data_IF_792433096414
#
_entry.id   IF_792433096414
#
_cell.length_a   1.000
_cell.length_b   1.000
_cell.length_c   1.000
_cell.angle_alpha   90.00
_cell.angle_beta   90.00
_cell.angle_gamma   90.00
#
_symmetry.space_group_name_H-M   'P 1'
#
loop_
_entity.id
_entity.type
_entity.pdbx_description
1 polymer ?
#
# COMPACT_ATOMS: atom_id res chain seq x y z
N UNK A 1 -59.20 25.65 21.28
CA UNK A 1 -58.06 26.69 20.72
C UNK A 1 -57.30 26.33 22.25
N UNK A 2 -56.17 25.14 21.89
CA UNK A 2 -55.21 24.70 22.88
C UNK A 2 -54.57 24.70 22.30
N UNK A 3 -53.73 25.02 23.12
CA UNK A 3 -52.03 25.66 23.07
C UNK A 3 -51.24 24.58 23.28
N UNK A 4 -50.56 23.33 23.20
CA UNK A 4 -49.68 22.47 23.35
C UNK A 4 -48.39 22.73 22.89
N UNK A 5 -47.65 23.94 23.85
CA UNK A 5 -45.97 23.75 23.87
C UNK A 5 -45.46 22.54 23.62
N UNK A 6 -44.41 22.38 23.07
CA UNK A 6 -43.22 21.41 23.17
C UNK A 6 -42.23 21.92 23.82
N UNK A 7 -41.69 21.36 24.91
CA UNK A 7 -40.45 21.23 25.67
C UNK A 7 -39.40 20.81 24.47
N UNK A 8 -38.39 22.03 24.93
CA UNK A 8 -36.78 21.77 24.99
C UNK A 8 -36.29 20.80 24.92
N UNK A 9 -35.54 19.83 24.42
CA UNK A 9 -34.81 18.64 24.67
C UNK A 9 -33.76 19.57 24.97
N UNK A 10 -32.34 20.14 25.53
CA UNK A 10 -31.37 19.99 25.93
C UNK A 10 -30.57 19.05 25.82
N UNK A 11 -29.77 18.85 24.92
CA UNK A 11 -27.76 18.41 25.46
C UNK A 11 -27.72 17.42 26.99
N UNK A 12 -27.81 15.52 26.71
CA UNK A 12 -26.67 15.71 27.47
C UNK A 12 -25.84 14.57 26.54
N UNK A 13 -24.53 14.62 26.28
CA UNK A 13 -23.70 14.14 25.96
C UNK A 13 -23.00 13.16 27.14
N UNK A 14 -23.58 11.66 26.93
CA UNK A 14 -22.71 10.56 27.82
C UNK A 14 -21.30 10.45 27.19
N UNK A 15 -20.06 10.27 28.36
CA UNK A 15 -19.14 10.48 27.77
C UNK A 15 -18.98 8.73 27.06
N UNK A 16 -18.05 9.00 25.74
CA UNK A 16 -17.58 7.54 25.48
C UNK A 16 -16.79 7.11 26.61
N UNK A 17 -16.68 5.44 27.30
CA UNK A 17 -15.77 5.17 28.08
C UNK A 17 -14.50 4.74 27.05
N UNK A 18 -13.66 5.45 27.29
CA UNK A 18 -11.89 4.67 26.67
C UNK A 18 -11.72 3.82 27.46
N UNK A 19 -11.91 2.42 26.73
CA UNK A 19 -11.53 1.02 26.94
C UNK A 19 -9.97 1.42 26.46
N UNK A 20 -9.55 1.57 27.85
CA UNK A 20 -7.87 1.34 27.97
C UNK A 20 -7.45 0.22 28.00
N UNK A 21 -6.69 -0.20 26.40
CA UNK A 21 -6.27 -1.57 26.46
C UNK A 21 -4.48 -0.80 27.26
N UNK A 22 -4.18 -1.13 28.41
CA UNK A 22 -2.93 -1.18 28.57
C UNK A 22 -2.31 -2.77 27.83
N UNK A 23 -0.71 -2.31 27.53
CA UNK A 23 0.10 -3.43 27.27
C UNK A 23 0.71 -4.37 28.16
N UNK A 24 0.57 -5.00 28.06
CA UNK A 24 1.42 -6.07 28.85
C UNK A 24 2.22 -6.89 27.60
N UNK A 25 3.18 -6.75 27.34
CA UNK A 25 4.22 -7.23 27.06
C UNK A 25 4.57 -8.29 27.77
N UNK A 26 4.23 -9.44 26.93
CA UNK A 26 4.53 -10.92 27.08
C UNK A 26 4.76 -11.76 25.52
N UNK A 27 5.68 -12.07 25.43
CA UNK A 27 6.01 -13.23 23.77
C UNK A 27 4.92 -14.20 23.69
N UNK A 28 4.71 -14.11 22.83
CA UNK A 28 3.29 -14.88 22.71
C UNK A 28 3.74 -16.21 21.67
N UNK A 29 4.44 -16.98 22.31
CA UNK A 29 4.83 -18.24 22.10
C UNK A 29 3.45 -18.62 21.85
N UNK A 30 3.25 -18.96 20.17
CA UNK A 30 2.18 -19.94 19.55
C UNK A 30 1.74 -21.34 20.57
N UNK A 31 1.31 -20.92 21.57
CA UNK A 31 0.44 -22.08 22.14
C UNK A 31 -0.45 -22.96 20.78
N UNK A 32 0.38 -24.21 20.93
CA UNK A 32 -0.22 -25.25 19.55
C UNK A 32 -1.54 -26.14 20.03
N UNK A 33 -2.13 -25.64 19.97
CA UNK A 33 -3.42 -26.33 20.37
C UNK A 33 -3.09 -27.81 20.08
N UNK A 34 -2.94 -28.60 20.97
CA UNK A 34 -2.33 -30.42 20.96
C UNK A 34 -3.61 -31.06 20.60
N UNK A 35 -4.66 -30.66 19.95
CA UNK A 35 -5.68 -31.51 19.88
C UNK A 35 -6.41 -31.44 18.27
N UNK A 36 -5.99 -30.17 17.32
CA UNK A 36 -6.01 -30.01 16.23
C UNK A 36 -5.42 -31.11 15.22
N UNK A 37 -6.53 -31.97 14.60
CA UNK A 37 -6.04 -32.70 13.37
C UNK A 37 -5.52 -32.15 12.13
N UNK A 38 -4.16 -32.35 11.84
CA UNK A 38 -3.34 -31.35 10.38
C UNK A 38 -3.88 -31.62 9.25
N UNK A 39 -5.34 -31.25 8.56
CA UNK A 39 -5.05 -31.85 7.07
C UNK A 39 -3.83 -31.32 6.14
N UNK A 40 -3.28 -32.34 5.61
CA UNK A 40 -2.12 -32.23 4.26
C UNK A 40 -2.12 -32.53 3.74
N UNK A 41 -1.90 -31.61 2.09
CA UNK A 41 -1.91 -31.90 0.96
C UNK A 41 -1.19 -33.20 0.76
N UNK A 42 -2.10 -33.79 -0.11
CA UNK A 42 -1.80 -35.30 -0.28
C UNK A 42 -2.14 -36.05 0.58
N UNK A 43 -2.23 -35.49 1.66
CA UNK A 43 -3.35 -36.96 2.81
C UNK A 43 -4.54 -38.07 2.30
N UNK A 44 -4.49 -38.75 3.00
CA UNK A 44 -5.58 -39.43 3.55
C UNK A 44 -7.58 -38.70 3.76
N UNK A 45 -6.83 -37.75 4.68
CA UNK A 45 -8.02 -37.01 5.30
C UNK A 45 -7.89 -35.55 4.38
N UNK A 46 -7.55 -35.17 3.68
CA UNK A 46 -7.40 -34.38 2.62
C UNK A 46 -8.11 -34.80 1.35
N UNK A 47 -7.58 -36.08 0.66
CA UNK A 47 -8.29 -36.73 0.06
C UNK A 47 -10.32 -36.99 -0.16
N UNK A 48 -10.52 -37.16 1.52
CA UNK A 48 -11.78 -37.11 1.61
C UNK A 48 -12.71 -35.76 1.99
N UNK A 49 -11.99 -34.88 2.37
CA UNK A 49 -12.65 -33.54 2.13
C UNK A 49 -12.36 -32.61 1.33
N UNK A 50 -12.77 -33.04 0.21
CA UNK A 50 -12.78 -32.04 -0.99
C UNK A 50 -14.10 -31.85 -1.76
N UNK A 51 -13.95 -30.63 -2.23
CA UNK A 51 -15.00 -30.42 -2.91
C UNK A 51 -15.50 -30.63 -4.44
N UNK A 52 -16.63 -31.43 -4.37
CA UNK A 52 -17.03 -31.82 -6.13
C UNK A 52 -17.05 -31.39 -6.96
N UNK A 53 -16.66 -29.82 -7.02
CA UNK A 53 -16.58 -28.81 -7.75
C UNK A 53 -15.73 -28.23 -8.29
N UNK A 54 -14.54 -27.57 -7.47
CA UNK A 54 -13.31 -27.59 -7.68
C UNK A 54 -12.31 -28.29 -7.27
N UNK A 55 -12.13 -29.31 -6.91
CA UNK A 55 -11.03 -30.28 -5.61
C UNK A 55 -10.54 -29.90 -5.01
N UNK A 56 -10.66 -28.49 -4.38
CA UNK A 56 -9.78 -27.96 -3.29
C UNK A 56 -10.62 -28.79 -1.98
N UNK A 57 -9.61 -28.65 -0.76
CA UNK A 57 -10.16 -28.56 0.27
C UNK A 57 -11.38 -28.00 0.83
N UNK A 58 -12.46 -28.99 1.15
CA UNK A 58 -13.64 -28.37 1.97
C UNK A 58 -12.60 -27.64 3.64
N UNK A 59 -12.80 -26.23 3.22
CA UNK A 59 -11.79 -25.15 4.32
C UNK A 59 -12.60 -24.37 4.29
N UNK A 60 -13.44 -24.06 3.88
CA UNK A 60 -14.13 -22.21 3.94
C UNK A 60 -15.37 -22.74 3.68
N UNK A 61 -16.31 -22.12 4.59
CA UNK A 61 -18.01 -21.71 4.88
C UNK A 61 -18.50 -21.33 3.80
N UNK A 62 -19.90 -21.71 3.38
CA UNK A 62 -20.69 -22.85 3.82
C UNK A 62 -20.03 -23.90 3.38
N UNK A 63 -19.70 -24.79 4.19
CA UNK A 63 -19.90 -26.20 3.49
C UNK A 63 -21.18 -26.71 3.24
N UNK A 64 -22.03 -27.39 2.04
CA UNK A 64 -23.52 -27.83 1.89
C UNK A 64 -22.74 -29.13 1.58
N UNK A 65 -23.66 -30.23 2.17
CA UNK A 65 -24.16 -31.41 1.36
C UNK A 65 -25.19 -31.92 0.68
N UNK A 66 -24.98 -32.73 0.16
CA UNK A 66 -26.42 -33.36 -0.80
C UNK A 66 -25.95 -34.82 -1.66
N UNK A 67 -26.86 -35.88 -0.90
CA UNK A 67 -26.53 -37.11 -1.53
C UNK A 67 -24.84 -37.76 -1.41
N UNK A 68 -24.04 -36.90 -0.36
CA UNK A 68 -22.85 -37.68 0.32
C UNK A 68 -22.10 -37.03 -0.53
N UNK A 69 -22.27 -36.04 -1.45
CA UNK A 69 -21.57 -34.86 -2.28
C UNK A 69 -21.39 -33.42 -1.52
N UNK A 70 -20.05 -32.95 -1.32
CA UNK A 70 -19.81 -32.11 -0.70
C UNK A 70 -19.74 -30.93 -1.25
N UNK A 71 -20.20 -29.30 -1.36
CA UNK A 71 -19.26 -28.42 -2.09
C UNK A 71 -18.57 -27.61 -0.63
N UNK A 72 -17.57 -26.37 -1.40
CA UNK A 72 -17.23 -25.52 -0.14
C UNK A 72 -17.63 -24.24 -0.36
N UNK A 73 -17.81 -23.30 -0.07
CA UNK A 73 -18.05 -22.18 0.23
C UNK A 73 -17.30 -20.83 -1.05
N UNK A 74 -16.42 -21.36 -1.15
CA UNK A 74 -15.53 -20.69 -2.93
C UNK A 74 -16.68 -20.96 -3.88
N UNK A 75 -17.19 -22.30 -3.99
CA UNK A 75 -17.51 -22.69 -5.33
C UNK A 75 -19.60 -22.77 -5.08
N UNK A 76 -19.86 -22.58 -3.42
CA UNK A 76 -21.15 -22.28 -3.21
C UNK A 76 -21.26 -21.09 -2.23
N UNK A 77 -21.74 -20.08 -2.07
CA UNK A 77 -21.63 -19.22 -0.93
C UNK A 77 -22.91 -19.12 -0.59
N UNK A 78 -23.60 -19.53 -0.86
CA UNK A 78 -25.09 -18.86 -1.09
C UNK A 78 -26.05 -20.43 -0.37
N UNK A 79 -25.28 -21.71 -0.25
CA UNK A 79 -25.57 -22.81 -0.18
C UNK A 79 -25.95 -22.98 1.55
N UNK A 80 -26.74 -23.52 1.64
CA UNK A 80 -27.23 -24.02 3.09
C UNK A 80 -25.80 -25.07 3.74
N UNK A 81 -25.48 -24.28 5.29
CA UNK A 81 -24.09 -25.34 5.55
C UNK A 81 -24.94 -26.30 6.01
N UNK A 82 -23.84 -27.49 6.23
CA UNK A 82 -23.92 -28.82 6.81
C UNK A 82 -23.47 -28.49 8.31
N UNK A 83 -24.09 -28.54 9.07
CA UNK A 83 -23.58 -28.25 10.64
C UNK A 83 -22.57 -29.36 11.54
N UNK A 84 -22.66 -30.30 10.84
CA UNK A 84 -22.32 -31.53 11.16
C UNK A 84 -20.54 -31.69 11.07
N UNK A 85 -20.48 -31.20 9.43
CA UNK A 85 -19.39 -31.19 9.11
C UNK A 85 -18.55 -29.53 9.87
N UNK A 86 -19.19 -28.86 9.53
CA UNK A 86 -18.93 -27.15 10.40
C UNK A 86 -18.27 -27.57 11.61
N UNK A 87 -18.99 -28.27 12.76
CA UNK A 87 -18.76 -28.55 14.07
C UNK A 87 -17.06 -29.04 14.05
N UNK A 88 -17.16 -30.52 12.72
CA UNK A 88 -16.13 -31.41 13.07
C UNK A 88 -15.13 -30.46 12.68
N UNK A 89 -15.18 -29.56 11.55
CA UNK A 89 -14.37 -29.01 11.10
C UNK A 89 -13.33 -27.57 11.59
N UNK A 90 -14.22 -27.51 12.99
CA UNK A 90 -13.19 -26.76 14.31
C UNK A 90 -12.17 -27.21 14.90
N UNK A 91 -11.91 -28.46 14.78
CA UNK A 91 -11.03 -29.37 15.29
C UNK A 91 -9.67 -29.13 14.24
N UNK A 92 -9.96 -29.17 13.36
CA UNK A 92 -9.15 -29.42 12.13
C UNK A 92 -8.30 -28.36 11.52
N UNK A 93 -7.14 -27.82 11.51
CA UNK A 93 -6.20 -26.93 10.43
C UNK A 93 -6.43 -27.00 9.27
N UNK A 94 -6.10 -26.40 8.06
CA UNK A 94 -5.74 -27.06 6.94
C UNK A 94 -5.23 -25.87 6.27
N UNK A 95 -4.44 -26.54 5.00
CA UNK A 95 -3.42 -26.07 4.05
C UNK A 95 -4.18 -24.38 3.71
N UNK A 96 -3.24 -23.51 3.62
CA UNK A 96 -3.70 -22.31 2.09
C UNK A 96 -3.85 -23.09 1.27
N UNK A 97 -4.68 -22.53 0.18
CA UNK A 97 -4.95 -23.19 -1.54
C UNK A 97 -3.83 -22.42 -2.35
N UNK A 98 -2.67 -21.23 -1.75
CA UNK A 98 -1.61 -20.93 -2.50
C UNK A 98 -0.26 -22.04 -2.73
N UNK A 99 0.07 -21.89 -4.15
CA UNK A 99 1.38 -22.85 -4.05
C UNK A 99 2.28 -21.55 -3.14
N UNK A 100 3.29 -22.67 -2.42
CA UNK A 100 4.64 -22.01 -1.58
C UNK A 100 3.93 -21.49 -0.04
N UNK A 101 2.57 -21.34 -0.11
CA UNK A 101 2.38 -20.77 1.21
C UNK A 101 2.82 -22.28 2.31
N UNK A 102 2.49 -22.42 3.59
CA UNK A 102 2.89 -23.34 4.29
C UNK A 102 1.82 -23.18 5.59
N UNK A 103 0.87 -21.95 5.49
CA UNK A 103 0.47 -21.57 6.75
C UNK A 103 -0.42 -23.16 7.39
N UNK A 104 -0.86 -23.31 8.24
CA UNK A 104 -1.84 -24.51 9.24
C UNK A 104 -3.07 -23.20 9.57
N UNK A 105 -3.73 -23.29 8.99
CA UNK A 105 -4.93 -22.38 9.47
C UNK A 105 -5.96 -23.26 10.35
N UNK A 106 -7.05 -22.52 11.11
CA UNK A 106 -8.39 -22.75 11.47
C UNK A 106 -9.01 -23.07 10.61
N UNK A 107 -10.44 -23.34 11.11
CA UNK A 107 -11.50 -23.57 9.64
C UNK A 107 -12.35 -21.72 9.21
N UNK A 108 -12.52 -21.06 10.39
CA UNK A 108 -13.00 -20.00 10.54
C UNK A 108 -11.93 -18.70 9.83
N UNK A 109 -10.72 -19.15 9.39
CA UNK A 109 -9.78 -18.24 9.48
C UNK A 109 -8.89 -18.47 7.91
N UNK A 110 -9.45 -19.46 7.34
CA UNK A 110 -8.48 -20.05 6.13
C UNK A 110 -9.28 -18.99 4.77
N UNK A 111 -10.24 -18.31 4.64
CA UNK A 111 -10.72 -17.24 4.28
C UNK A 111 -10.17 -16.13 4.54
N UNK A 112 -10.28 -15.73 5.81
CA UNK A 112 -9.09 -14.01 5.69
C UNK A 112 -7.87 -14.10 5.66
N UNK A 113 -7.31 -15.64 5.82
CA UNK A 113 -6.25 -15.48 5.08
C UNK A 113 -5.82 -15.21 3.94
N UNK A 114 -6.57 -16.29 3.29
CA UNK A 114 -6.34 -16.09 1.44
C UNK A 114 -6.43 -14.71 1.02
N UNK A 115 -6.94 -14.24 1.58
CA UNK A 115 -7.41 -12.61 1.41
C UNK A 115 -6.52 -11.73 1.37
N UNK A 116 -5.47 -12.15 2.14
CA UNK A 116 -4.07 -11.48 2.28
C UNK A 116 -2.78 -12.16 1.98
N UNK A 117 -3.01 -13.79 1.95
CA UNK A 117 -1.65 -14.26 1.78
C UNK A 117 -0.92 -13.74 0.81
N UNK A 118 0.34 -13.81 1.07
CA UNK A 118 1.74 -13.27 0.16
C UNK A 118 1.43 -14.09 -1.05
N UNK A 119 1.02 -15.18 -0.75
CA UNK A 119 1.00 -16.49 -2.48
C UNK A 119 0.27 -16.48 -2.86
N UNK A 120 -0.76 -15.78 -2.80
CA UNK A 120 -2.32 -14.78 -3.76
C UNK A 120 -1.61 -14.79 -5.32
N UNK A 121 -2.31 -15.13 -6.33
CA UNK A 121 -2.10 -14.38 -6.99
C UNK A 121 -2.91 -12.62 -6.97
N UNK A 122 -2.22 -11.81 -7.58
CA UNK A 122 -2.49 -10.55 -7.63
C UNK A 122 -2.25 -10.05 -8.88
N UNK A 123 -3.77 -8.99 -9.25
CA UNK A 123 -3.56 -8.29 -10.46
C UNK A 123 -2.69 -6.83 -10.32
N UNK A 124 -1.68 -6.61 -11.31
CA UNK A 124 -1.18 -5.10 -11.45
C UNK A 124 -1.85 -3.95 -11.14
N UNK A 125 -1.62 -3.37 -10.07
CA UNK A 125 -2.25 -1.92 -9.61
C UNK A 125 -2.10 -0.61 -10.61
N UNK A 126 -1.60 -1.05 -11.89
CA UNK A 126 -1.41 0.10 -13.39
C UNK A 126 -2.31 -0.15 -14.20
N UNK A 127 -3.00 0.81 -14.57
CA UNK A 127 -4.33 0.72 -15.40
C UNK A 127 -4.16 0.04 -16.75
N UNK A 128 -2.91 0.01 -17.26
CA UNK A 128 -2.91 -0.17 -18.68
C UNK A 128 -1.80 -1.62 -18.43
N UNK A 129 -2.01 -2.31 -17.09
CA UNK A 129 -1.20 -3.27 -16.71
C UNK A 129 -2.39 -4.60 -16.52
N UNK A 130 -2.06 -5.70 -17.65
CA UNK A 130 -3.07 -6.97 -16.83
C UNK A 130 -2.07 -8.24 -16.52
N UNK A 131 -0.64 -7.49 -16.44
CA UNK A 131 -0.03 -9.05 -15.70
C UNK A 131 -0.77 -9.07 -14.58
N UNK A 132 -0.68 -10.43 -14.19
CA UNK A 132 -0.69 -11.37 -12.57
C UNK A 132 0.13 -11.63 -12.11
N UNK A 133 0.48 -11.39 -11.13
CA UNK A 133 1.79 -12.26 -10.30
C UNK A 133 1.43 -12.51 -8.89
N UNK A 134 2.39 -13.42 -8.24
CA UNK A 134 2.21 -13.93 -6.97
C UNK A 134 2.77 -12.58 -6.05
N UNK A 135 1.69 -12.23 -5.40
CA UNK A 135 1.98 -11.12 -4.40
C UNK A 135 3.64 -10.85 -3.95
N UNK A 136 4.31 -11.66 -3.38
CA UNK A 136 5.35 -11.81 -2.75
C UNK A 136 6.25 -11.34 -3.90
N UNK A 137 5.96 -11.70 -5.61
CA UNK A 137 6.84 -11.33 -7.24
C UNK A 137 6.95 -9.88 -6.92
N UNK A 138 5.47 -9.10 -6.01
CA UNK A 138 5.30 -7.78 -6.61
C UNK A 138 6.42 -6.84 -7.47
N UNK A 139 7.57 -6.91 -6.50
CA UNK A 139 8.69 -5.96 -6.85
C UNK A 139 9.20 -7.12 -8.25
N UNK A 140 9.66 -7.82 -8.42
CA UNK A 140 10.30 -8.18 -9.69
C UNK A 140 9.39 -7.28 -11.24
N UNK A 141 8.27 -7.67 -11.13
CA UNK A 141 7.14 -7.41 -12.13
C UNK A 141 7.26 -5.92 -12.16
N UNK A 142 7.23 -4.80 -11.32
CA UNK A 142 7.13 -3.88 -11.51
C UNK A 142 9.24 -2.85 -11.37
N UNK A 143 9.77 -3.21 -11.37
CA UNK A 143 11.32 -3.39 -12.25
C UNK A 143 11.50 -3.64 -13.49
N UNK A 144 10.67 -4.48 -13.67
CA UNK A 144 10.36 -4.95 -15.42
C UNK A 144 10.03 -4.35 -15.92
N UNK A 145 8.28 -4.37 -15.83
CA UNK A 145 7.26 -3.68 -16.27
C UNK A 145 6.80 -2.27 -16.23
N UNK A 146 7.13 -1.79 -15.03
CA UNK A 146 7.04 -0.30 -14.66
C UNK A 146 8.20 0.11 -14.99
N UNK A 147 7.95 1.62 -15.31
CA UNK A 147 9.54 2.74 -14.58
C UNK A 147 9.38 3.09 -13.61
N UNK A 148 9.32 2.32 -12.75
CA UNK A 148 9.49 2.58 -11.34
C UNK A 148 9.76 4.24 -10.88
N UNK A 149 9.71 5.18 -10.00
CA UNK A 149 10.82 6.43 -9.60
C UNK A 149 11.95 5.38 -9.30
N UNK A 150 12.89 5.43 -10.10
CA UNK A 150 14.53 4.50 -10.18
C UNK A 150 14.97 5.14 -8.53
N UNK A 151 14.76 3.97 -7.55
CA UNK A 151 15.00 4.15 -6.15
C UNK A 151 14.97 5.66 -5.31
N UNK A 152 13.89 6.31 -6.08
CA UNK A 152 13.59 7.83 -5.41
C UNK A 152 12.91 7.97 -4.15
N UNK A 153 12.68 8.38 -3.16
CA UNK A 153 11.80 8.29 -1.92
C UNK A 153 10.87 8.98 -2.38
N UNK A 154 10.58 9.31 -3.42
CA UNK A 154 9.80 10.55 -3.86
C UNK A 154 9.36 10.27 -5.57
N UNK A 155 8.07 10.95 -6.14
CA UNK A 155 7.43 10.89 -7.41
C UNK A 155 8.71 12.37 -7.72
N UNK A 156 8.52 11.78 -9.56
CA UNK A 156 8.64 13.22 -10.06
C UNK A 156 7.63 14.10 -10.09
N UNK A 157 8.39 15.74 -10.02
CA UNK A 157 7.08 16.76 -9.99
C UNK A 157 5.92 16.37 -11.02
N UNK A 158 4.37 16.14 -10.77
CA UNK A 158 3.48 15.98 -11.69
C UNK A 158 3.15 17.62 -12.03
N UNK A 159 3.12 17.73 -12.91
CA UNK A 159 2.67 19.10 -13.86
C UNK A 159 0.96 19.41 -13.72
N UNK A 160 -0.10 19.81 -13.29
CA UNK A 160 -1.24 19.72 -13.86
C UNK A 160 -1.21 21.18 -14.52
N UNK A 161 -1.85 21.02 -15.69
CA UNK A 161 -2.13 22.05 -16.46
C UNK A 161 -3.51 22.43 -16.67
N UNK A 162 -4.41 22.17 -16.27
CA UNK A 162 -5.42 22.47 -16.25
C UNK A 162 -6.61 20.82 -15.98
N UNK A 163 -7.28 21.47 -14.69
CA UNK A 163 -8.75 20.17 -14.19
C UNK A 163 -10.21 20.37 -14.91
N UNK A 164 -10.28 19.59 -15.38
CA UNK A 164 -11.62 19.18 -16.16
C UNK A 164 -12.71 19.33 -14.85
N UNK A 165 -14.00 19.35 -15.11
CA UNK A 165 -15.39 19.82 -14.52
C UNK A 165 -15.87 18.11 -14.92
N UNK A 166 -15.44 17.04 -15.61
CA UNK A 166 -15.76 16.09 -15.46
C UNK A 166 -15.88 15.19 -14.75
N UNK A 167 -14.90 14.71 -14.40
CA UNK A 167 -14.30 13.55 -13.09
C UNK A 167 -12.83 14.24 -12.66
N UNK A 168 -12.01 13.56 -11.54
CA UNK A 168 -11.28 14.08 -10.40
C UNK A 168 -10.00 13.13 -11.38
N UNK A 169 -8.76 14.49 -11.60
CA UNK A 169 -7.12 13.44 -11.93
C UNK A 169 -7.26 12.72 -10.79
N UNK A 170 -6.70 11.67 -11.32
CA UNK A 170 -5.93 10.61 -10.51
C UNK A 170 -4.49 10.16 -10.95
N UNK A 171 -3.83 9.88 -9.75
CA UNK A 171 -2.37 9.05 -9.98
C UNK A 171 -2.38 7.92 -9.26
N UNK A 172 -1.30 6.91 -9.88
CA UNK A 172 -0.71 6.30 -8.42
C UNK A 172 0.35 6.30 -8.83
N UNK A 173 1.75 6.36 -7.46
CA UNK A 173 3.02 6.48 -7.54
C UNK A 173 3.50 5.32 -6.79
N UNK A 174 4.27 4.58 -7.22
CA UNK A 174 5.17 3.28 -6.94
C UNK A 174 5.97 4.48 -6.12
N UNK A 175 6.30 3.84 -4.52
CA UNK A 175 7.34 4.21 -4.16
C UNK A 175 8.26 3.74 -3.06
N UNK A 176 9.60 3.33 -2.93
CA UNK A 176 10.40 2.13 -2.46
C UNK A 176 11.30 3.08 -1.12
N UNK A 177 10.98 2.76 -0.40
CA UNK A 177 11.45 3.21 0.84
C UNK A 177 11.42 2.03 2.30
N UNK A 178 12.97 2.11 2.69
CA UNK A 178 13.38 1.05 3.18
C UNK A 178 12.63 -0.51 3.69
N UNK A 179 13.34 -0.81 1.90
CA UNK A 179 12.62 -2.48 1.82
C UNK A 179 11.33 -2.36 1.87
N UNK A 180 9.98 -1.36 1.82
CA UNK A 180 9.09 -1.53 1.66
C UNK A 180 8.61 -0.53 0.53
N UNK A 181 7.27 -1.50 -0.19
CA UNK A 181 7.08 -0.66 -1.37
C UNK A 181 5.26 -0.43 -1.51
N UNK A 182 5.59 1.26 -1.34
CA UNK A 182 4.36 2.32 -1.04
C UNK A 182 3.24 1.99 -2.39
N UNK A 183 1.91 2.28 -2.35
CA UNK A 183 1.43 2.93 -3.36
C UNK A 183 0.65 3.86 -3.09
N UNK A 184 0.87 5.28 -3.82
CA UNK A 184 0.23 6.46 -3.43
C UNK A 184 -1.24 6.84 -4.40
N UNK A 185 -2.09 6.71 -3.80
CA UNK A 185 -3.17 7.00 -4.88
C UNK A 185 -3.41 8.87 -4.73
N UNK A 186 -3.33 9.64 -5.37
CA UNK A 186 -4.04 10.94 -5.50
C UNK A 186 -4.28 11.01 -6.24
N UNK A 187 -5.63 11.39 -5.89
CA UNK A 187 -7.07 12.41 -6.32
C UNK A 187 -7.32 13.89 -6.19
N UNK A 188 -7.37 14.54 -7.54
CA UNK A 188 -7.32 15.54 -7.24
C UNK A 188 -8.85 16.04 -7.97
N UNK A 189 -9.52 17.17 -7.97
CA UNK A 189 -11.11 17.48 -8.07
C UNK A 189 -11.47 18.98 -7.73
N UNK A 190 -11.93 19.40 -8.67
CA UNK A 190 -12.42 21.08 -8.46
C UNK A 190 -13.62 20.78 -7.70
N UNK A 191 -13.85 22.07 -6.80
CA UNK A 191 -14.64 22.34 -5.76
C UNK A 191 -16.03 22.70 -6.48
N UNK A 192 -17.21 22.62 -6.47
CA UNK A 192 -17.87 23.35 -7.32
C UNK A 192 -18.34 24.69 -6.84
N UNK A 193 -18.18 25.34 -5.85
CA UNK A 193 -18.70 26.81 -4.69
C UNK A 193 -17.49 27.76 -4.59
N UNK A 194 -16.06 27.03 -5.44
CA UNK A 194 -14.77 27.97 -4.88
C UNK A 194 -14.18 28.06 -6.66
N UNK A 195 -13.79 28.86 -6.64
CA UNK A 195 -12.26 28.43 -7.84
C UNK A 195 -11.09 28.00 -6.74
N UNK A 196 -11.41 26.54 -6.49
CA UNK A 196 -10.47 25.82 -5.54
C UNK A 196 -10.62 24.13 -5.90
N UNK A 197 -9.39 23.76 -5.48
CA UNK A 197 -8.95 22.72 -5.66
C UNK A 197 -9.19 21.68 -4.28
N UNK A 198 -9.58 20.45 -4.37
CA UNK A 198 -9.24 19.49 -3.43
C UNK A 198 -8.30 18.48 -3.71
N UNK A 199 -7.24 18.17 -2.66
CA UNK A 199 -6.42 16.56 -2.99
C UNK A 199 -6.41 15.58 -1.81
N UNK A 200 -7.36 14.76 -2.53
CA UNK A 200 -7.04 13.37 -1.69
C UNK A 200 -5.93 12.54 -1.70
N UNK A 201 -5.41 11.87 -0.86
CA UNK A 201 -4.07 11.13 -0.63
C UNK A 201 -4.44 9.65 0.06
N UNK A 202 -3.84 8.93 -0.68
CA UNK A 202 -4.04 7.86 0.09
C UNK A 202 -2.93 7.17 -0.31
N UNK A 203 -2.72 6.21 1.26
CA UNK A 203 -0.93 5.50 0.66
C UNK A 203 -1.12 4.42 1.51
N UNK A 204 -1.11 2.96 0.45
CA UNK A 204 -1.25 1.94 1.02
C UNK A 204 0.06 1.43 0.74
N UNK A 205 0.26 0.41 2.08
CA UNK A 205 1.57 -0.93 1.78
C UNK A 205 1.54 -2.09 1.58
N UNK A 206 2.41 -2.34 0.56
CA UNK A 206 2.22 -3.80 -0.22
C UNK A 206 2.79 -5.02 0.59
N UNK A 207 3.57 -4.62 1.92
CA UNK A 207 3.86 -5.63 3.31
C UNK A 207 2.64 -5.48 4.06
N UNK A 208 2.84 -6.78 4.65
CA UNK A 208 2.08 -6.64 6.15
C UNK A 208 2.26 -6.46 7.51
N UNK A 209 3.77 -6.63 7.06
CA UNK A 209 4.80 -6.87 8.86
C UNK A 209 5.98 -6.21 9.10
N UNK A 210 5.70 -4.93 8.64
CA UNK A 210 6.38 -4.00 9.57
C UNK A 210 5.99 -2.61 10.29
N UNK A 211 6.52 -2.68 11.27
CA UNK A 211 5.99 -1.31 11.89
C UNK A 211 6.17 -0.09 11.39
N UNK A 212 5.30 0.04 11.02
CA UNK A 212 5.10 1.91 10.40
C UNK A 212 5.51 3.14 11.11
N UNK A 213 5.37 3.01 12.54
CA UNK A 213 5.51 3.80 13.22
C UNK A 213 6.50 4.92 12.76
N UNK A 214 7.62 4.52 12.95
CA UNK A 214 8.91 5.12 12.41
C UNK A 214 8.74 5.69 10.68
N UNK A 215 7.76 5.80 10.23
CA UNK A 215 7.39 6.55 8.32
C UNK A 215 6.50 7.38 9.10
N UNK A 216 6.89 8.57 7.66
CA UNK A 216 5.77 9.54 7.57
C UNK A 216 5.66 9.43 6.04
N UNK A 217 4.52 10.17 5.22
CA UNK A 217 4.65 10.43 3.75
C UNK A 217 4.21 12.35 3.74
N UNK A 218 5.15 12.95 2.98
CA UNK A 218 4.60 14.14 2.66
C UNK A 218 4.05 14.70 1.53
N UNK A 219 3.05 15.41 1.16
CA UNK A 219 2.73 15.29 0.03
C UNK A 219 2.39 16.89 -0.01
N UNK A 220 3.44 17.89 -1.37
CA UNK A 220 3.84 18.70 -1.37
C UNK A 220 3.25 19.39 -2.24
N UNK A 221 2.15 20.56 -2.44
CA UNK A 221 1.87 21.02 -4.09
C UNK A 221 2.65 22.43 -3.87
N UNK A 222 3.06 22.65 -4.84
CA UNK A 222 3.63 23.83 -5.22
C UNK A 222 2.99 24.62 -6.34
N UNK A 223 2.02 25.87 -5.93
CA UNK A 223 1.19 26.57 -6.66
C UNK A 223 2.24 27.39 -7.64
N UNK A 224 1.33 28.02 -8.66
CA UNK A 224 1.86 29.15 -9.34
C UNK A 224 2.06 30.04 -9.37
N UNK A 225 1.84 30.76 -7.63
CA UNK A 225 2.42 31.89 -6.34
C UNK A 225 3.50 31.92 -6.34
N UNK A 226 4.38 30.59 -6.33
CA UNK A 226 5.62 30.21 -5.60
C UNK A 226 5.36 30.03 -3.92
N UNK A 227 3.85 29.80 -3.90
CA UNK A 227 3.27 29.34 -2.83
C UNK A 227 3.21 27.79 -2.58
N UNK A 228 3.74 27.37 -1.52
CA UNK A 228 4.08 25.85 -1.12
C UNK A 228 3.28 25.42 -0.29
N UNK A 229 2.92 24.22 -0.55
CA UNK A 229 1.12 23.54 0.36
C UNK A 229 2.10 22.33 0.68
N UNK A 230 1.63 21.55 1.99
CA UNK A 230 2.82 20.87 2.38
C UNK A 230 1.77 20.04 4.25
N UNK A 231 1.40 18.70 3.10
CA UNK A 231 0.17 17.63 4.32
C UNK A 231 1.06 16.82 3.89
N UNK A 232 1.68 16.39 5.58
CA UNK A 232 2.26 15.20 6.33
C UNK A 232 1.44 14.68 7.02
N UNK A 233 1.20 12.99 6.84
CA UNK A 233 0.38 11.90 7.20
C UNK A 233 1.60 10.85 7.69
N UNK A 234 1.10 10.54 9.14
CA UNK A 234 1.55 9.54 9.57
C UNK A 234 1.24 8.42 9.29
N UNK A 235 2.27 7.29 8.88
CA UNK A 235 2.20 6.20 8.02
C UNK A 235 1.82 5.21 9.59
N UNK A 236 1.66 5.36 10.45
CA UNK A 236 0.74 3.98 11.32
C UNK A 236 -0.52 4.01 11.50
N UNK A 237 -1.20 4.95 9.96
CA UNK A 237 -2.29 4.58 9.78
C UNK A 237 -2.46 4.28 8.15
N UNK A 238 -1.52 3.71 7.87
CA UNK A 238 -1.35 2.94 6.32
C UNK A 238 -2.22 1.85 6.66
N UNK A 239 -2.99 1.55 5.40
CA UNK A 239 -3.70 0.24 5.09
C UNK A 239 -3.25 -0.72 4.07
N UNK A 240 -2.73 -1.97 4.88
CA UNK A 240 -2.29 -2.88 3.49
C UNK A 240 -2.97 -2.77 1.91
N UNK A 241 -2.41 -2.71 1.23
CA UNK A 241 -2.68 -2.98 0.11
C UNK A 241 -3.33 -4.67 -0.91
N UNK A 242 -4.82 -4.25 -1.18
CA UNK A 242 -5.57 -5.08 -1.19
C UNK A 242 -6.18 -4.87 -2.73
N UNK A 243 -5.93 -5.75 -3.50
CA UNK A 243 -6.05 -4.98 -5.17
C UNK A 243 -7.61 -5.35 -5.46
N UNK A 244 -8.36 -6.17 -4.71
CA UNK A 244 -9.78 -5.90 -4.99
C UNK A 244 -10.08 -4.90 -4.15
N UNK A 245 -10.18 -4.87 -2.98
CA UNK A 245 -10.80 -3.53 -2.48
C UNK A 245 -9.80 -2.00 -2.67
N UNK A 246 -8.50 -1.96 -3.41
CA UNK A 246 -8.02 -0.36 -3.79
C UNK A 246 -7.59 -0.20 -5.09
N UNK A 247 -8.26 -1.54 -5.78
CA UNK A 247 -8.40 -0.74 -7.52
C UNK A 247 -8.91 0.45 -7.89
N UNK A 248 -7.89 1.22 -8.43
CA UNK A 248 -8.54 2.52 -8.92
C UNK A 248 -9.92 2.40 -9.85
N UNK A 249 -9.53 1.77 -11.07
CA UNK A 249 -10.43 1.17 -11.52
C UNK A 249 -11.88 0.86 -11.01
N UNK A 250 -11.81 -0.42 -9.65
CA UNK A 250 -13.08 -0.75 -9.11
C UNK A 250 -13.35 0.65 -8.13
N UNK A 251 -12.81 1.41 -7.75
CA UNK A 251 -13.69 2.37 -7.22
C UNK A 251 -14.25 3.33 -8.24
N UNK A 252 -14.02 3.51 -9.16
CA UNK A 252 -14.70 4.28 -10.54
C UNK A 252 -15.75 3.09 -11.27
N UNK A 253 -15.80 2.14 -10.86
CA UNK A 253 -16.83 1.13 -11.23
C UNK A 253 -16.56 0.76 -13.17
N UNK A 254 -15.47 0.99 -13.60
CA UNK A 254 -14.48 0.91 -14.56
C UNK A 254 -13.94 -0.49 -14.94
N UNK A 255 -13.17 -1.12 -13.72
CA UNK A 255 -12.25 -1.89 -13.98
C UNK A 255 -13.28 -3.40 -14.49
N UNK A 256 -12.25 -3.71 -15.53
CA UNK A 256 -12.45 -5.25 -16.11
C UNK A 256 -11.49 -6.29 -15.89
N UNK A 257 -11.21 -6.21 -14.79
CA UNK A 257 -9.80 -7.27 -13.68
C UNK A 257 -10.77 -8.36 -13.60
N UNK A 258 -10.45 -9.43 -13.45
CA UNK A 258 -11.10 -10.77 -13.20
C UNK A 258 -11.23 -10.20 -11.61
N UNK A 259 -11.85 -11.14 -10.92
CA UNK A 259 -11.83 -11.07 -9.54
C UNK A 259 -12.48 -9.77 -8.73
N UNK A 260 -12.67 -8.66 -9.40
CA UNK A 260 -12.45 -7.15 -8.93
C UNK A 260 -14.17 -7.19 -8.59
N UNK A 261 -14.38 -6.33 -7.56
CA UNK A 261 -15.63 -6.19 -7.56
C UNK A 261 -16.72 -4.89 -8.11
N UNK A 262 -16.21 -3.89 -8.37
CA UNK A 262 -16.06 -2.67 -8.44
C UNK A 262 -16.90 -2.52 -7.23
N UNK A 263 -16.37 -2.11 -6.44
CA UNK A 263 -17.09 -2.17 -4.74
C UNK A 263 -17.80 -0.31 -4.74
N UNK A 264 -17.03 0.88 -5.28
CA UNK A 264 -18.00 2.16 -5.74
C UNK A 264 -16.21 3.05 -4.52
N UNK A 265 -17.27 4.54 -4.35
CA UNK A 265 -15.95 4.98 -3.62
C UNK A 265 -15.56 4.57 -1.85
N UNK A 266 -15.86 3.71 -1.32
CA UNK A 266 -16.25 4.01 0.23
C UNK A 266 -15.43 3.07 0.84
N UNK A 267 -13.76 2.89 -0.04
CA UNK A 267 -12.47 2.14 0.95
C UNK A 267 -11.65 2.19 1.16
N UNK A 268 -11.45 3.82 0.79
CA UNK A 268 -9.84 4.07 0.96
C UNK A 268 -9.75 5.48 2.19
N UNK A 269 -9.48 4.86 3.55
CA UNK A 269 -8.81 6.26 4.36
C UNK A 269 -8.08 7.08 3.72
N UNK A 270 -8.68 7.96 3.78
CA UNK A 270 -8.07 9.16 3.12
C UNK A 270 -8.43 10.43 3.66
N UNK A 271 -7.10 11.24 3.88
CA UNK A 271 -6.74 12.71 4.04
C UNK A 271 -7.16 13.81 2.97
N UNK A 272 -7.50 14.99 3.66
CA UNK A 272 -7.78 15.90 2.45
C UNK A 272 -7.05 17.54 3.15
N UNK A 273 -6.30 17.84 1.36
CA UNK A 273 -5.89 19.22 1.23
C UNK A 273 -6.36 19.84 0.54
N UNK A 274 -7.53 20.78 1.13
CA UNK A 274 -7.90 21.87 0.23
C UNK A 274 -7.14 23.21 -0.11
N UNK A 275 -6.92 23.55 -1.34
CA UNK A 275 -6.47 24.79 -1.38
C UNK A 275 -7.24 25.41 -2.94
N UNK A 276 -6.80 26.77 -3.27
CA UNK A 276 -7.33 27.65 -4.09
C UNK A 276 -6.59 27.88 -5.30
N UNK A 277 -6.71 27.23 -6.52
CA UNK A 277 -5.98 27.45 -7.71
C UNK A 277 -6.91 27.59 -8.67
N UNK A 278 -7.08 28.04 -9.61
CA UNK A 278 -6.98 27.98 -11.22
C UNK A 278 -6.34 28.17 -12.09
N UNK A 279 -4.74 28.23 -11.86
CA UNK A 279 -3.57 28.29 -12.61
C UNK A 279 -3.12 26.69 -12.22
N UNK A 280 -2.34 26.66 -13.33
CA UNK A 280 -1.53 25.58 -13.49
C UNK A 280 -0.73 25.40 -12.03
N UNK A 281 -0.49 24.50 -11.27
CA UNK A 281 0.54 23.56 -10.01
C UNK A 281 0.83 22.89 -10.41
N UNK A 282 1.82 22.08 -9.19
CA UNK A 282 2.51 20.79 -9.25
C UNK A 282 2.36 19.86 -8.07
N UNK A 283 2.61 18.98 -7.70
CA UNK A 283 2.80 18.25 -6.64
C UNK A 283 3.98 17.04 -6.72
N UNK A 284 4.46 16.88 -5.84
CA UNK A 284 5.10 16.08 -5.16
C UNK A 284 4.81 14.63 -3.96
N UNK A 285 5.17 14.24 -3.82
CA UNK A 285 5.01 12.97 -2.80
C UNK A 285 6.16 12.56 -2.53
N UNK A 286 6.60 12.48 -1.33
CA UNK A 286 7.59 11.76 -0.32
C UNK A 286 7.23 11.03 0.57
N UNK A 287 8.22 10.14 0.68
CA UNK A 287 7.99 8.95 1.95
C UNK A 287 9.49 8.68 2.18
N UNK A 288 9.29 8.96 4.24
CA UNK A 288 10.64 9.18 4.91
C UNK A 288 10.26 8.87 6.30
N UNK A 289 11.28 8.82 7.38
CA UNK A 289 11.40 8.69 8.28
C UNK A 289 11.11 9.27 9.08
N UNK A 290 10.16 9.04 10.62
CA UNK A 290 9.96 10.57 11.77
C UNK A 290 10.70 10.44 12.44
N UNK A 291 11.45 11.92 12.58
CA UNK A 291 12.53 12.40 13.74
C UNK A 291 13.76 12.08 12.75
N UNK A 292 13.99 11.49 11.79
CA UNK A 292 15.20 11.82 10.91
C UNK A 292 14.57 13.26 10.95
N UNK A 293 15.25 14.34 11.41
CA UNK A 293 15.32 15.20 11.44
C UNK A 293 15.64 15.60 10.09
N UNK A 294 15.12 17.26 9.43
CA UNK A 294 15.94 17.65 8.31
C UNK A 294 17.37 18.26 8.81
N UNK A 295 18.23 16.96 8.83
CA UNK A 295 19.78 17.08 8.98
C UNK A 295 19.53 17.40 7.41
N UNK A 296 20.13 18.14 6.85
CA UNK A 296 20.36 18.17 5.63
C UNK A 296 21.21 17.36 5.16
N UNK A 297 20.99 16.64 4.29
CA UNK A 297 21.17 15.78 3.76
C UNK A 297 23.04 15.55 4.18
N UNK A 298 23.23 13.85 5.13
CA UNK A 298 24.34 14.20 5.34
C UNK A 298 25.41 14.10 4.39
N UNK A 299 26.64 14.86 4.29
CA UNK A 299 26.86 15.07 3.23
C UNK A 299 27.33 13.79 1.90
N UNK A 300 27.18 12.63 2.60
CA UNK A 300 27.54 11.39 1.76
C UNK A 300 26.64 10.76 1.45
N UNK A 301 25.24 11.55 1.13
CA UNK A 301 23.97 10.70 0.59
C UNK A 301 23.68 11.44 -0.70
N UNK A 302 23.21 10.91 -1.78
CA UNK A 302 22.86 10.89 -3.49
C UNK A 302 20.91 11.83 -2.83
N UNK A 303 21.31 13.12 -2.97
CA UNK A 303 19.68 14.16 -3.12
C UNK A 303 18.89 13.54 -3.70
N UNK A 304 19.44 12.09 -4.39
CA UNK A 304 17.91 12.32 -5.47
C UNK A 304 17.02 10.64 -4.94
N UNK A 305 18.34 9.96 -4.78
CA UNK A 305 18.03 8.45 -4.23
C UNK A 305 18.48 8.18 -2.63
N UNK A 306 18.57 9.41 -1.99
CA UNK A 306 19.13 8.91 -0.74
C UNK A 306 20.15 7.67 -0.06
N UNK A 307 20.65 7.18 -0.92
CA UNK A 307 21.70 6.21 -0.33
C UNK A 307 22.55 6.87 -0.34
N UNK A 308 23.82 6.12 0.32
CA UNK A 308 24.87 6.51 0.53
C UNK A 308 25.54 6.60 -0.99
N UNK A 309 26.60 7.80 -1.10
CA UNK A 309 27.49 7.78 -2.07
C UNK A 309 28.17 6.45 -2.28
N UNK A 310 28.39 5.82 -3.50
CA UNK A 310 29.47 4.61 -3.73
C UNK A 310 30.30 5.07 -3.99
N UNK A 311 31.46 4.50 -4.76
CA UNK A 311 32.58 4.56 -5.25
C UNK A 311 32.70 5.66 -6.46
N UNK A 312 31.57 5.71 -7.23
CA UNK A 312 31.16 7.15 -8.47
C UNK A 312 29.97 7.91 -7.98
N UNK A 313 30.18 9.27 -8.39
CA UNK A 313 29.87 10.76 -7.92
C UNK A 313 30.09 11.27 -8.79
N UNK A 314 28.77 11.89 -9.56
CA UNK A 314 28.90 13.10 -10.38
C UNK A 314 28.48 14.10 -10.01
N UNK A 315 29.15 15.15 -10.60
CA UNK A 315 28.56 16.85 -11.00
C UNK A 315 27.67 17.29 -11.97
N UNK A 316 26.27 18.01 -11.57
CA UNK A 316 26.05 18.08 -12.78
C UNK A 316 26.55 19.73 -13.39
N UNK A 317 26.37 20.25 -14.77
CA UNK A 317 26.76 21.97 -14.75
C UNK A 317 26.88 22.47 -13.96
N UNK A 318 25.28 22.19 -12.77
CA UNK A 318 25.43 23.42 -11.98
C UNK A 318 26.45 22.76 -10.75
N UNK A 319 26.82 21.86 -10.54
CA UNK A 319 27.73 21.45 -9.48
C UNK A 319 26.40 20.52 -8.37
N UNK A 320 25.79 19.80 -8.40
CA UNK A 320 25.04 19.44 -7.66
C UNK A 320 25.67 18.07 -7.67
N UNK A 321 25.82 17.26 -6.70
CA UNK A 321 26.55 15.91 -6.94
C UNK A 321 25.32 14.86 -6.41
N UNK A 322 25.48 13.91 -7.64
CA UNK A 322 24.62 13.05 -7.91
C UNK A 322 25.16 11.31 -8.03
N UNK A 323 24.48 10.17 -6.95
CA UNK A 323 25.44 8.90 -7.58
C UNK A 323 25.37 8.57 -8.98
N UNK A 324 26.15 7.62 -9.32
CA UNK A 324 26.50 7.03 -10.80
C UNK A 324 24.65 6.51 -11.52
N UNK A 325 23.87 5.99 -11.04
CA UNK A 325 22.52 5.23 -10.99
C UNK A 325 21.66 6.88 -11.42
N UNK A 326 21.62 7.69 -10.73
CA UNK A 326 20.90 8.73 -10.98
C UNK A 326 21.15 9.83 -12.38
N UNK A 327 22.69 9.65 -12.43
CA UNK A 327 23.54 10.28 -13.08
C UNK A 327 22.77 9.68 -14.71
N UNK A 328 22.84 8.60 -14.67
CA UNK A 328 22.68 7.93 -16.40
C UNK A 328 20.70 8.15 -16.36
N UNK A 329 20.03 7.83 -15.17
CA UNK A 329 18.90 8.15 -15.53
C UNK A 329 18.08 9.68 -15.84
N UNK A 330 18.61 10.41 -14.68
CA UNK A 330 18.45 11.84 -14.57
C UNK A 330 18.90 12.85 -16.30
N UNK A 331 18.25 13.50 -17.32
CA UNK A 331 18.26 14.55 -18.00
C UNK A 331 18.33 15.51 -17.86
N UNK A 332 18.02 15.85 -16.83
CA UNK A 332 17.84 17.25 -16.35
C UNK A 332 17.89 17.59 -14.59
N UNK A 333 18.78 18.52 -14.22
CA UNK A 333 19.26 18.32 -13.09
C UNK A 333 18.09 18.90 -11.67
N UNK A 334 17.27 18.33 -10.70
CA UNK A 334 16.46 18.76 -10.51
C UNK A 334 15.66 19.84 -9.38
N UNK A 335 17.99 20.15 -8.81
CA UNK A 335 18.18 21.24 -8.17
C UNK A 335 17.98 22.78 -8.90
N UNK A 336 19.12 22.57 -10.52
CA UNK A 336 19.48 23.71 -10.75
C UNK A 336 18.42 23.47 -12.16
N UNK A 337 18.08 22.46 -12.46
CA UNK A 337 17.44 22.25 -13.62
C UNK A 337 17.97 22.49 -15.01
N UNK A 338 19.37 22.62 -15.15
CA UNK A 338 20.42 22.15 -16.08
C UNK A 338 20.76 20.86 -17.01
N UNK A 339 20.76 20.57 -18.37
CA UNK A 339 20.58 19.55 -18.95
C UNK A 339 22.25 18.73 -18.32
N UNK A 340 21.94 17.64 -17.97
CA UNK A 340 23.38 16.20 -17.69
C UNK A 340 23.33 15.63 -18.93
N UNK A 341 24.60 15.91 -19.70
CA UNK A 341 24.98 16.08 -20.76
C UNK A 341 26.14 15.37 -21.10
N UNK A 342 27.26 15.81 -20.15
CA UNK A 342 28.64 15.04 -19.65
C UNK A 342 28.88 15.67 -18.46
N UNK A 343 28.17 14.28 -17.64
CA UNK A 343 28.58 13.93 -15.91
C UNK A 343 30.15 14.36 -15.37
N UNK A 344 30.36 15.30 -14.94
CA UNK A 344 31.89 14.83 -14.60
C UNK A 344 31.98 14.01 -13.13
N UNK A 345 32.84 13.41 -13.00
CA UNK A 345 33.40 13.09 -11.95
C UNK A 345 33.83 13.35 -10.22
N UNK A 346 32.75 13.65 -9.14
CA UNK A 346 33.27 14.44 -7.88
C UNK A 346 34.48 13.22 -6.90
N UNK A 347 35.90 13.11 -7.54
CA UNK A 347 36.67 12.60 -6.90
C UNK A 347 36.94 13.06 -5.77
N UNK A 348 36.79 14.00 -5.22
CA UNK A 348 36.73 15.06 -3.65
C UNK A 348 35.73 14.23 -3.39
N UNK A 349 34.53 14.04 -3.07
CA UNK A 349 33.52 13.59 -2.75
C UNK A 349 34.19 12.38 -2.57
N UNK A 350 34.03 11.35 -3.56
CA UNK A 350 34.09 10.24 -3.31
C UNK A 350 35.81 9.50 -2.40
N UNK A 351 36.91 10.47 -2.49
CA UNK A 351 37.87 10.01 -1.74
C UNK A 351 36.70 10.33 -0.23
N UNK A 352 36.61 11.41 0.68
CA UNK A 352 35.52 11.57 1.48
C UNK A 352 34.81 10.80 1.99
N UNK A 353 34.10 10.25 1.12
CA UNK A 353 32.94 8.78 1.51
C UNK A 353 33.92 7.89 1.89
N UNK A 354 34.89 7.62 1.18
CA UNK A 354 35.78 6.40 0.99
C UNK A 354 36.40 6.18 2.32
N UNK A 355 36.67 7.69 2.91
CA UNK A 355 37.53 7.52 4.24
C UNK A 355 36.33 7.84 5.45
N UNK A 356 35.17 7.98 5.20
CA UNK A 356 34.41 8.04 6.14
C UNK A 356 33.79 6.84 6.24
N UNK A 357 34.12 5.74 5.10
CA UNK A 357 33.44 4.07 5.42
C UNK A 357 34.74 3.58 5.63
N UNK A 358 35.34 3.68 5.87
CA UNK A 358 36.99 3.10 6.86
C UNK A 358 36.45 3.50 8.28
N UNK A 359 36.57 4.72 8.77
CA UNK A 359 36.43 4.79 9.99
C UNK A 359 34.63 4.49 10.69
N UNK A 360 33.81 3.85 10.15
CA UNK A 360 32.78 3.30 10.59
C UNK A 360 33.07 1.76 10.57
N UNK A 361 34.15 1.39 9.86
CA UNK A 361 34.61 -0.42 10.42
C UNK A 361 35.84 -0.43 11.12
N UNK A 362 36.15 0.50 12.36
CA UNK A 362 36.72 0.33 13.33
C UNK A 362 36.21 0.34 14.33
#
# INVERSE_FOLDING_TARGET
MSTSKLPSVETLLSPVETLNLRSNSDSAEHQENPKALIVKDAGLLYSKLQCVLCGRCLSVSPVSENRGEYTCGRCCPTAMPCSLYETVAEHFTFPCIFEGCEAALIWGEVEAHEKVCKFRPVSCPFPKCSYRYQCNDYQKHFETAHSLHNGAYYSDPVDIKSLGDSFPYVDLHCIHCVDLTFLVIIRIYKLREANGSACHISVLCMSIEQDLSELESELTINLASDTVLTKTLNCSNFIQYIDTQHCINCIYESCDKPDHMNIGNDALSSEVLKFLTDKPFSYVVKISKIGGSAEKPSNFECPICFNVFGERIYLCPGGHSLCNNCTRTLTHCPFCRLRITKPVRNYSLEKIVAEHALQLRM
#
